data_IF_637959547741
#
_entry.id   IF_637959547741
#
_cell.length_a   1.000
_cell.length_b   1.000
_cell.length_c   1.000
_cell.angle_alpha   90.00
_cell.angle_beta   90.00
_cell.angle_gamma   90.00
#
_symmetry.space_group_name_H-M   'P 1'
#
loop_
_entity.id
_entity.type
_entity.pdbx_description
1 polymer ?
#
# COMPACT_ATOMS: atom_id res chain seq x y z
N UNK A 1 -17.46 8.85 -3.14
CA UNK A 1 -16.13 8.19 -2.91
C UNK A 1 -15.35 7.46 -2.10
N UNK A 2 -16.15 7.28 -0.57
CA UNK A 2 -16.29 7.17 0.52
C UNK A 2 -17.13 5.48 0.58
N UNK A 3 -16.87 4.44 -0.73
CA UNK A 3 -17.22 3.27 -0.67
C UNK A 3 -16.32 2.10 -0.07
N UNK A 4 -15.10 2.27 -0.53
CA UNK A 4 -14.24 1.35 -0.32
C UNK A 4 -13.38 2.46 0.71
N UNK A 5 -13.31 1.35 2.40
CA UNK A 5 -12.34 1.69 2.83
C UNK A 5 -11.08 0.92 2.76
N UNK A 6 -9.77 1.70 2.38
CA UNK A 6 -8.05 1.40 2.57
C UNK A 6 -8.07 1.37 4.15
N UNK A 7 -7.61 0.03 3.96
CA UNK A 7 -6.73 -0.38 5.67
C UNK A 7 -5.49 -0.60 5.66
N UNK A 8 -4.79 0.59 6.25
CA UNK A 8 -3.28 0.10 6.08
C UNK A 8 -2.46 -0.33 7.06
N UNK A 9 -1.72 -1.30 6.93
CA UNK A 9 -0.82 -2.11 8.04
C UNK A 9 0.80 -2.32 7.71
N UNK A 10 1.30 -2.13 8.87
CA UNK A 10 2.29 -2.32 9.09
C UNK A 10 3.62 -3.48 8.68
N UNK A 11 2.45 -4.78 8.65
CA UNK A 11 3.54 -5.53 8.27
C UNK A 11 2.34 -6.56 7.89
N UNK A 12 2.62 -7.70 7.03
CA UNK A 12 2.02 -8.64 6.88
C UNK A 12 1.16 -9.11 7.75
N UNK A 13 2.04 -9.71 9.13
CA UNK A 13 1.57 -10.02 10.32
C UNK A 13 0.48 -9.62 11.00
N UNK A 14 0.85 -8.01 11.04
CA UNK A 14 -0.67 -7.26 11.33
C UNK A 14 -1.91 -7.36 10.37
N UNK A 15 -1.65 -7.39 9.20
CA UNK A 15 -2.63 -7.31 8.00
C UNK A 15 -3.38 -8.87 8.11
N UNK A 16 -2.76 -9.68 8.35
CA UNK A 16 -3.79 -11.14 8.76
C UNK A 16 -4.84 -11.31 9.91
N UNK A 17 -4.18 -10.96 11.12
CA UNK A 17 -4.63 -10.47 12.44
C UNK A 17 -6.11 -9.57 11.70
N UNK A 18 -5.69 -8.57 11.44
CA UNK A 18 -6.98 -7.76 10.70
C UNK A 18 -7.70 -8.08 9.83
N UNK A 19 -7.17 -9.03 9.32
CA UNK A 19 -7.62 -9.53 7.56
C UNK A 19 -9.27 -10.65 8.87
N UNK A 20 -8.61 -11.63 9.80
CA UNK A 20 -9.31 -11.95 10.69
C UNK A 20 -10.74 -11.64 11.34
N UNK A 21 -10.27 -10.50 11.82
CA UNK A 21 -11.30 -9.24 12.64
C UNK A 21 -12.20 -8.90 11.40
N UNK A 22 -12.01 -8.40 10.79
CA UNK A 22 -13.06 -7.93 9.42
C UNK A 22 -13.85 -9.23 9.16
N UNK A 23 -13.41 -10.64 9.01
CA UNK A 23 -13.79 -11.59 8.30
C UNK A 23 -15.40 -12.19 9.43
N UNK A 24 -14.81 -12.14 10.89
CA UNK A 24 -14.98 -12.74 11.97
C UNK A 24 -15.94 -11.88 12.72
N UNK A 25 -15.58 -10.46 13.14
CA UNK A 25 -16.14 -9.32 13.99
C UNK A 25 -16.84 -8.31 13.24
N UNK A 26 -16.88 -8.01 12.13
CA UNK A 26 -17.34 -6.73 11.93
C UNK A 26 -18.53 -6.36 10.97
N UNK A 27 -18.84 -8.18 10.73
CA UNK A 27 -20.48 -8.50 10.36
C UNK A 27 -20.76 -8.78 11.19
N UNK A 28 -20.71 -9.01 12.36
CA UNK A 28 -21.49 -9.10 13.65
C UNK A 28 -22.07 -7.53 14.01
N UNK A 29 -20.93 -6.78 14.53
CA UNK A 29 -21.00 -5.66 15.14
C UNK A 29 -21.87 -4.85 14.27
N UNK A 30 -21.66 -4.45 12.38
CA UNK A 30 -22.58 -4.00 12.03
C UNK A 30 -24.38 -4.28 12.44
N UNK A 31 -24.48 -5.97 12.30
CA UNK A 31 -25.42 -6.85 12.42
C UNK A 31 -26.16 -6.09 13.52
N UNK A 32 -25.33 -5.54 14.72
CA UNK A 32 -25.94 -5.51 15.91
C UNK A 32 -26.10 -3.66 15.90
N UNK A 33 -25.12 -2.67 15.32
CA UNK A 33 -25.33 -1.42 15.06
C UNK A 33 -27.29 -1.42 14.48
N UNK A 34 -27.33 -2.48 13.21
CA UNK A 34 -28.28 -2.39 12.35
C UNK A 34 -29.72 -2.20 13.29
N UNK A 35 -29.89 -3.34 14.15
CA UNK A 35 -31.09 -3.86 15.14
C UNK A 35 -30.75 -2.73 16.21
N UNK A 36 -29.97 -1.81 16.82
CA UNK A 36 -29.63 -0.67 18.02
C UNK A 36 -30.21 0.61 17.19
N UNK A 37 -29.93 0.84 15.88
CA UNK A 37 -30.22 1.93 15.16
C UNK A 37 -32.14 1.21 14.41
N UNK A 38 -32.95 0.34 14.82
CA UNK A 38 -34.28 0.43 14.49
C UNK A 38 -34.03 0.32 12.66
N UNK A 39 -32.88 -0.35 12.46
CA UNK A 39 -33.29 -0.13 10.64
C UNK A 39 -33.42 -1.60 10.35
N UNK A 40 -34.47 -1.64 9.54
CA UNK A 40 -35.07 -3.29 9.20
C UNK A 40 -34.46 -3.38 7.95
N UNK A 41 -33.23 -4.30 7.83
CA UNK A 41 -32.47 -5.12 6.87
C UNK A 41 -33.26 -5.03 5.71
N UNK A 42 -34.82 -6.19 6.08
CA UNK A 42 -35.58 -6.45 4.59
C UNK A 42 -36.24 -5.48 4.04
N UNK A 43 -36.72 -4.46 4.70
CA UNK A 43 -37.27 -3.09 4.37
C UNK A 43 -36.82 -2.41 3.25
N UNK A 44 -35.52 -2.29 3.30
CA UNK A 44 -34.52 -1.48 2.74
C UNK A 44 -34.22 -2.04 1.25
N UNK A 45 -35.43 -2.15 0.40
CA UNK A 45 -34.97 -2.70 -1.20
C UNK A 45 -34.21 -2.05 -1.76
N UNK A 46 -34.13 -0.43 -1.39
CA UNK A 46 -33.86 0.05 -2.52
C UNK A 46 -32.09 0.56 -1.82
N UNK A 47 -31.61 0.69 -0.83
CA UNK A 47 -30.37 0.35 -0.30
C UNK A 47 -29.94 -0.46 0.28
N UNK A 48 -28.77 -1.40 -0.73
CA UNK A 48 -28.15 -2.61 -0.56
C UNK A 48 -27.19 -2.14 0.73
N UNK A 49 -27.64 -1.58 1.75
CA UNK A 49 -26.74 -1.67 2.95
C UNK A 49 -26.06 -2.91 3.42
N UNK A 50 -26.56 -3.64 3.17
CA UNK A 50 -26.51 -4.75 3.54
C UNK A 50 -25.74 -5.59 3.33
N UNK A 51 -24.33 -5.74 2.91
CA UNK A 51 -22.75 -6.71 2.49
C UNK A 51 -22.76 -7.13 3.03
N UNK A 52 -22.52 -8.82 2.95
CA UNK A 52 -21.96 -9.59 3.77
C UNK A 52 -20.19 -9.54 3.80
N UNK A 53 -19.46 -9.14 4.97
CA UNK A 53 -18.39 -9.26 4.43
C UNK A 53 -17.19 -10.84 4.06
N UNK A 54 -17.94 -11.75 4.49
CA UNK A 54 -17.06 -13.29 4.44
C UNK A 54 -17.57 -13.48 2.94
N UNK A 55 -17.67 -12.42 1.87
CA UNK A 55 -17.95 -12.63 0.60
C UNK A 55 -16.27 -12.37 0.21
N UNK A 56 -15.46 -13.16 -0.55
CA UNK A 56 -14.51 -13.03 -0.81
C UNK A 56 -14.16 -11.47 -2.07
N UNK A 57 -15.26 -11.77 -2.38
CA UNK A 57 -15.63 -10.51 -3.44
C UNK A 57 -15.20 -9.16 -3.40
N UNK A 58 -16.12 -8.47 -1.88
CA UNK A 58 -16.31 -7.83 -1.35
C UNK A 58 -14.86 -7.06 -0.21
N UNK A 59 -13.78 -8.17 -0.57
CA UNK A 59 -12.25 -7.67 0.60
C UNK A 59 -11.31 -7.70 -0.35
N UNK A 60 -10.81 -6.88 -0.68
CA UNK A 60 -9.23 -6.75 -1.51
C UNK A 60 -8.24 -7.33 -0.48
N UNK A 61 -7.06 -7.50 -1.20
CA UNK A 61 -5.59 -7.43 -0.15
C UNK A 61 -5.00 -6.89 -1.20
N UNK A 62 -3.82 -6.52 -0.90
CA UNK A 62 -2.69 -5.63 -1.72
C UNK A 62 -1.42 -5.87 -1.16
N UNK A 63 -0.58 -6.94 -0.74
CA UNK A 63 0.22 -7.27 -0.34
C UNK A 63 1.56 -7.94 -0.88
N UNK A 64 2.88 -7.88 -0.79
CA UNK A 64 3.67 -8.80 -1.55
C UNK A 64 3.76 -10.20 -1.97
N UNK A 65 2.87 -10.83 -1.11
CA UNK A 65 2.04 -12.55 -0.90
C UNK A 65 1.75 -12.77 -2.00
N UNK A 66 0.54 -11.53 -2.52
CA UNK A 66 -0.46 -11.38 -3.84
C UNK A 66 0.95 -12.01 -4.87
N UNK A 67 -0.20 -13.17 -6.20
CA UNK A 67 0.31 -13.31 -7.09
C UNK A 67 0.42 -12.29 -8.10
N UNK A 68 1.53 -11.84 -8.36
CA UNK A 68 1.69 -10.43 -9.67
C UNK A 68 0.40 -10.73 -10.97
N UNK A 69 0.15 -11.86 -10.91
CA UNK A 69 -0.88 -11.71 -12.24
C UNK A 69 -2.45 -11.07 -11.44
N UNK A 70 -2.18 -11.11 -10.09
CA UNK A 70 -3.99 -11.03 -9.42
C UNK A 70 -3.80 -9.67 -8.92
N UNK A 71 -2.77 -8.41 -8.78
CA UNK A 71 -3.13 -7.14 -8.52
C UNK A 71 -3.34 -6.27 -9.66
N UNK A 72 -3.72 -6.69 -10.81
CA UNK A 72 -3.96 -5.78 -11.78
C UNK A 72 -5.43 -6.00 -12.14
N UNK A 73 -5.82 -7.06 -11.67
CA UNK A 73 -7.53 -7.69 -11.36
C UNK A 73 -7.84 -6.38 -10.28
N UNK A 74 -7.21 -6.90 -8.97
CA UNK A 74 -7.60 -6.07 -8.36
C UNK A 74 -7.40 -4.81 -8.09
N UNK A 75 -6.83 -4.59 -8.82
CA UNK A 75 -6.63 -2.59 -8.98
C UNK A 75 -7.38 -2.11 -10.24
N UNK A 76 -8.05 -3.13 -11.33
CA UNK A 76 -8.91 -2.88 -12.34
C UNK A 76 -10.47 -2.65 -11.27
N UNK A 77 -11.01 -3.61 -10.52
CA UNK A 77 -11.97 -3.74 -9.76
C UNK A 77 -11.78 -2.45 -9.01
N UNK A 78 -10.97 -1.97 -8.28
CA UNK A 78 -10.90 -1.12 -7.16
C UNK A 78 -10.96 0.42 -8.44
N UNK A 79 -11.14 0.70 -9.48
CA UNK A 79 -11.51 1.60 -10.30
C UNK A 79 -13.03 1.97 -10.29
N UNK A 80 -13.50 0.59 -10.61
CA UNK A 80 -15.15 0.59 -10.63
C UNK A 80 -15.76 0.99 -9.48
N UNK A 81 -16.54 2.20 -10.48
CA UNK A 81 -17.85 3.43 -9.20
C UNK A 81 -19.15 2.32 -8.59
N UNK A 82 -19.06 2.28 -7.74
CA UNK A 82 -20.70 1.89 -7.00
C UNK A 82 -21.92 2.45 -8.40
N UNK A 83 -22.03 3.29 -8.90
CA UNK A 83 -22.68 3.48 -9.52
C UNK A 83 -22.72 2.71 -11.34
N UNK A 84 -22.32 1.79 -11.12
CA UNK A 84 -21.77 0.69 -11.78
C UNK A 84 -22.70 -0.40 -11.83
N UNK A 85 -23.97 -0.32 -12.19
CA UNK A 85 -24.88 -2.06 -12.08
C UNK A 85 -24.43 -3.17 -12.23
N UNK A 86 -23.17 -3.16 -13.31
CA UNK A 86 -22.97 -4.49 -13.69
C UNK A 86 -21.60 -5.04 -12.68
N UNK A 87 -20.91 -4.32 -11.85
CA UNK A 87 -19.39 -4.96 -10.86
C UNK A 87 -19.62 -3.67 -9.68
N UNK A 88 -19.61 -4.47 -8.48
CA UNK A 88 -19.81 -4.05 -7.77
C UNK A 88 -18.13 -3.37 -7.19
N UNK A 89 -17.67 -2.66 -6.85
CA UNK A 89 -16.42 -2.35 -5.85
C UNK A 89 -16.49 -2.95 -4.82
N UNK A 90 -14.51 -2.97 -4.21
CA UNK A 90 -14.58 -3.53 -3.12
C UNK A 90 -15.10 -2.79 -1.92
N UNK A 91 -15.30 -3.29 -1.21
CA UNK A 91 -16.11 -2.77 0.19
C UNK A 91 -14.44 -2.33 1.08
N UNK A 92 -14.00 -3.31 1.24
CA UNK A 92 -12.48 -3.10 2.40
C UNK A 92 -11.51 -3.27 1.37
N UNK A 93 -10.05 -2.85 1.30
CA UNK A 93 -9.11 -3.15 0.81
C UNK A 93 -7.84 -3.08 2.15
N UNK A 94 -7.70 -4.00 2.11
CA UNK A 94 -6.14 -4.49 2.93
C UNK A 94 -4.94 -4.46 2.17
N UNK A 95 -4.07 -3.04 2.81
CA UNK A 95 -2.97 -3.33 2.23
C UNK A 95 -2.04 -3.12 3.08
N UNK A 96 -0.87 -3.18 2.70
CA UNK A 96 0.44 -2.91 3.40
C UNK A 96 0.92 -1.94 2.51
N UNK A 97 2.87 -1.90 2.56
CA UNK A 97 3.57 -0.87 1.89
C UNK A 97 3.23 -0.91 0.26
N UNK A 98 2.57 -2.21 -0.78
CA UNK A 98 2.17 -1.97 -1.84
C UNK A 98 1.32 -0.86 -2.63
N UNK A 99 0.41 -0.55 -1.32
CA UNK A 99 -0.24 0.54 -1.86
C UNK A 99 0.54 2.08 -1.93
N UNK A 100 1.77 2.31 -1.47
CA UNK A 100 2.62 3.35 -1.68
C UNK A 100 2.96 3.41 -2.82
N UNK A 101 2.98 1.95 -3.69
CA UNK A 101 3.79 2.26 -5.04
C UNK A 101 2.99 2.31 -6.45
N UNK A 102 3.00 2.68 -7.21
CA UNK A 102 2.31 3.00 -8.09
C UNK A 102 0.69 2.91 -8.39
N UNK A 103 -0.26 3.16 -7.10
CA UNK A 103 -1.74 3.13 -6.99
C UNK A 103 -1.55 4.66 -7.15
N UNK A 104 -2.28 4.73 -8.08
CA UNK A 104 -3.75 5.72 -8.09
C UNK A 104 -5.03 5.54 -8.75
N UNK A 105 -5.90 5.75 -8.12
CA UNK A 105 -7.04 5.78 -7.30
C UNK A 105 -7.77 6.83 -7.35
N UNK A 106 -8.00 7.59 -8.32
CA UNK A 106 -8.76 8.92 -8.17
C UNK A 106 -9.97 8.95 -6.39
N UNK A 107 -10.48 7.77 -7.07
CA UNK A 107 -12.17 7.66 -6.14
C UNK A 107 -11.97 7.23 -4.79
N UNK A 108 -10.72 6.65 -4.36
CA UNK A 108 -10.24 6.58 -2.79
C UNK A 108 -10.22 7.94 -2.14
N UNK A 109 -11.71 7.93 -1.09
CA UNK A 109 -12.12 9.14 -0.36
C UNK A 109 -11.46 8.73 1.24
N UNK A 110 -11.54 7.09 1.90
CA UNK A 110 -11.72 6.91 2.93
C UNK A 110 -9.97 5.92 3.58
N UNK A 111 -9.57 6.07 4.48
CA UNK A 111 -8.55 5.10 5.08
C UNK A 111 -8.61 4.97 5.98
N UNK A 112 -8.04 4.03 6.52
CA UNK A 112 -7.71 3.80 7.95
C UNK A 112 -6.24 3.03 7.97
N UNK A 113 -4.96 4.16 8.99
CA UNK A 113 -4.07 3.49 8.71
C UNK A 113 -3.98 2.80 10.62
N UNK A 114 -3.80 1.14 10.29
CA UNK A 114 -3.71 0.89 11.89
C UNK A 114 -2.07 0.79 12.51
N UNK A 115 -2.28 1.70 13.36
CA UNK A 115 -0.81 2.13 14.06
C UNK A 115 0.51 2.56 13.04
N UNK A 116 1.58 3.82 13.52
CA UNK A 116 1.81 5.01 13.06
C UNK A 116 2.82 4.12 11.81
N UNK A 117 3.43 4.29 10.89
CA UNK A 117 4.37 3.85 10.19
C UNK A 117 5.39 3.48 10.27
N UNK A 118 6.41 3.35 9.97
CA UNK A 118 8.32 3.31 11.03
C UNK A 118 8.70 4.80 10.57
N UNK A 119 8.41 5.22 9.06
CA UNK A 119 8.89 6.21 8.94
C UNK A 119 7.63 7.41 8.27
N UNK A 120 8.16 9.00 8.61
CA UNK A 120 7.19 9.96 7.76
C UNK A 120 6.80 9.78 6.70
N UNK A 121 8.01 9.92 6.17
CA UNK A 121 7.66 9.17 4.64
C UNK A 121 6.66 8.75 4.19
N UNK A 122 6.86 7.19 4.82
CA UNK A 122 5.92 5.94 4.35
C UNK A 122 4.38 6.62 4.73
N UNK A 123 4.16 7.36 6.26
CA UNK A 123 2.92 7.65 6.55
C UNK A 123 2.70 8.82 5.02
N UNK A 124 3.04 9.87 4.62
CA UNK A 124 2.99 10.90 3.71
C UNK A 124 2.58 9.49 2.54
N UNK A 125 3.27 8.54 2.29
CA UNK A 125 2.99 7.70 1.12
C UNK A 125 1.83 6.90 1.43
N UNK A 126 1.19 6.49 2.07
CA UNK A 126 0.36 5.84 2.50
C UNK A 126 -0.87 6.84 2.37
N UNK A 127 -0.65 7.94 3.35
CA UNK A 127 -1.74 8.75 3.51
C UNK A 127 -2.23 9.70 2.22
N UNK A 128 -1.60 9.92 1.33
CA UNK A 128 -1.55 10.56 0.12
C UNK A 128 -2.07 10.34 -1.02
N UNK A 129 -3.05 8.35 -0.42
CA UNK A 129 -3.71 7.65 -1.53
C UNK A 129 -5.03 7.39 -1.61
N UNK A 130 -5.32 8.45 -0.96
CA UNK A 130 -6.89 8.80 -0.73
C UNK A 130 -6.96 10.24 -0.64
N UNK A 131 -8.35 10.76 -1.11
CA UNK A 131 -8.69 12.09 -1.61
C UNK A 131 -7.46 12.74 -2.36
N UNK A 132 -8.10 12.22 -3.50
CA UNK A 132 -6.63 12.52 -4.66
C UNK A 132 -8.02 13.60 -5.49
N UNK A 133 -8.94 13.24 -5.61
CA UNK A 133 -9.90 13.89 -6.52
C UNK A 133 -10.57 14.94 -5.89
N UNK A 134 -10.54 16.39 -6.12
CA UNK A 134 -10.55 17.55 -6.39
C UNK A 134 -11.93 18.11 -5.63
N UNK A 135 -12.81 17.20 -6.18
CA UNK A 135 -14.48 17.09 -5.63
C UNK A 135 -14.86 16.41 -4.50
N UNK A 136 -13.67 15.24 -3.65
CA UNK A 136 -14.36 14.57 -3.14
C UNK A 136 -12.55 15.15 -1.77
N UNK A 137 -13.08 15.22 -0.89
CA UNK A 137 -11.74 15.59 0.35
C UNK A 137 -11.56 13.65 0.76
N UNK A 138 -9.85 13.61 1.09
CA UNK A 138 -10.17 12.54 2.04
C UNK A 138 -10.12 12.59 3.19
N UNK A 139 -10.47 11.20 3.73
CA UNK A 139 -10.60 11.24 5.32
C UNK A 139 -9.25 10.01 5.73
N UNK A 140 -8.30 10.43 6.92
CA UNK A 140 -7.48 9.36 7.53
C UNK A 140 -7.84 8.82 8.70
N UNK A 141 -8.35 7.98 8.94
CA UNK A 141 -8.30 7.55 10.79
C UNK A 141 -6.83 7.00 11.03
N UNK A 142 -6.32 7.09 11.92
CA UNK A 142 -5.54 7.02 12.39
C UNK A 142 -5.59 5.85 13.78
N UNK A 143 -5.59 4.71 13.63
CA UNK A 143 -5.69 3.94 14.61
C UNK A 143 -4.38 3.85 15.60
N UNK A 144 -4.03 4.60 17.12
CA UNK A 144 -2.91 4.43 17.51
C UNK A 144 -2.67 3.46 18.80
N UNK A 145 -2.16 2.04 18.90
CA UNK A 145 -2.15 1.84 20.48
C UNK A 145 -1.18 2.48 21.48
N UNK A 146 -1.94 2.46 22.66
CA UNK A 146 -1.51 3.10 24.29
C UNK A 146 -0.02 2.01 23.64
N UNK A 147 -0.29 1.09 23.97
CA UNK A 147 0.85 -0.12 24.00
C UNK A 147 2.05 -0.33 22.95
N UNK A 148 1.59 0.28 22.08
CA UNK A 148 3.29 0.86 21.29
C UNK A 148 3.91 1.73 21.47
N UNK A 149 5.32 2.23 21.80
CA UNK A 149 5.85 3.60 22.39
C UNK A 149 5.34 4.71 21.54
N UNK A 150 5.73 4.15 19.99
CA UNK A 150 5.90 4.66 18.90
C UNK A 150 4.05 5.18 18.43
N UNK A 151 3.28 4.73 18.87
CA UNK A 151 2.01 5.24 18.45
C UNK A 151 1.53 6.44 19.54
N UNK A 152 2.12 5.81 21.17
CA UNK A 152 2.15 6.61 21.82
C UNK A 152 2.37 8.33 21.92
N UNK A 153 3.68 7.98 21.22
CA UNK A 153 4.16 9.31 21.05
C UNK A 153 3.69 10.33 20.20
N UNK A 154 3.06 9.75 18.68
CA UNK A 154 2.24 10.39 17.97
C UNK A 154 1.20 10.89 18.32
N UNK A 155 0.71 9.97 19.21
CA UNK A 155 -0.71 10.46 19.76
C UNK A 155 -0.50 11.56 20.56
N UNK A 156 0.22 11.74 21.58
CA UNK A 156 0.57 12.71 22.59
C UNK A 156 1.14 13.77 21.51
N UNK A 157 1.66 14.10 20.68
CA UNK A 157 1.77 15.24 19.75
C UNK A 157 1.37 15.08 18.23
N UNK A 158 0.23 14.63 18.30
CA UNK A 158 -1.01 14.18 17.02
C UNK A 158 -0.89 15.67 15.93
N UNK A 159 -1.34 17.04 16.91
CA UNK A 159 -1.26 17.82 16.42
C UNK A 159 -0.19 18.75 16.03
N UNK A 160 0.60 18.54 16.86
CA UNK A 160 2.28 19.46 15.89
C UNK A 160 2.71 18.74 15.25
N UNK A 161 2.48 17.23 14.97
CA UNK A 161 3.27 16.74 14.03
C UNK A 161 2.58 16.54 13.04
N UNK A 162 1.23 16.77 12.56
CA UNK A 162 0.43 17.19 11.60
C UNK A 162 0.82 18.77 10.90
N UNK A 163 0.85 19.69 11.90
CA UNK A 163 1.06 21.10 11.26
C UNK A 163 2.70 21.25 10.97
N UNK A 164 3.46 20.41 10.76
CA UNK A 164 4.62 20.28 10.37
C UNK A 164 4.86 19.38 9.83
N UNK A 165 4.24 18.14 8.96
CA UNK A 165 4.49 16.88 8.77
C UNK A 165 6.01 16.86 8.14
N UNK A 166 6.34 17.86 6.85
CA UNK A 166 6.99 17.77 6.16
C UNK A 166 8.48 17.78 6.90
N UNK A 167 8.48 18.79 8.14
CA UNK A 167 9.95 18.67 8.43
C UNK A 167 10.14 17.70 9.49
N UNK A 168 9.03 16.53 9.55
CA UNK A 168 9.64 15.12 9.89
C UNK A 168 9.93 14.26 9.22
N UNK A 169 10.09 14.74 7.64
CA UNK A 169 10.26 13.76 6.82
C UNK A 169 12.01 13.28 7.46
N UNK A 170 12.24 11.71 7.50
CA UNK A 170 13.49 11.20 7.97
C UNK A 170 14.65 11.59 6.26
N UNK A 171 15.93 11.95 6.83
CA UNK A 171 16.88 12.16 5.49
C UNK A 171 17.00 10.79 4.62
N UNK A 172 16.99 10.37 3.76
CA UNK A 172 17.50 9.16 3.44
C UNK A 172 19.57 8.64 3.36
N UNK A 173 19.50 7.95 4.14
CA UNK A 173 20.62 7.66 4.11
C UNK A 173 21.44 6.95 2.80
N UNK A 174 22.39 7.66 1.84
CA UNK A 174 22.83 7.51 0.51
C UNK A 174 23.92 6.86 0.72
N UNK A 175 24.05 5.69 1.15
CA UNK A 175 25.60 4.72 1.02
C UNK A 175 26.13 4.26 -0.09
N UNK A 176 26.10 4.52 -0.94
CA UNK A 176 26.24 4.27 -2.43
C UNK A 176 27.10 2.78 -2.25
N UNK A 177 28.88 2.86 -1.38
CA UNK A 177 29.64 1.68 -1.07
C UNK A 177 29.41 0.87 0.26
N UNK A 178 27.94 1.10 0.22
CA UNK A 178 27.79 -0.13 2.20
C UNK A 178 27.83 -1.20 1.24
N UNK A 179 28.47 -2.14 2.32
CA UNK A 179 28.63 -3.75 1.87
C UNK A 179 27.24 -4.32 1.22
N UNK A 180 26.07 -3.97 2.02
CA UNK A 180 24.72 -4.23 1.84
C UNK A 180 24.45 -4.22 0.17
N UNK A 181 24.75 -2.96 -0.30
CA UNK A 181 24.20 -2.07 -1.88
C UNK A 181 25.31 -2.38 -2.50
N UNK A 182 26.91 -3.34 -2.03
CA UNK A 182 27.54 -4.06 -2.72
C UNK A 182 27.09 -5.23 -3.18
N UNK A 183 26.79 -5.88 -2.40
CA UNK A 183 26.12 -6.95 -2.46
C UNK A 183 24.47 -7.15 -3.09
N UNK A 184 23.94 -6.30 -3.23
CA UNK A 184 22.42 -5.99 -4.02
C UNK A 184 22.83 -5.88 -5.74
N UNK A 185 23.62 -4.35 -5.60
CA UNK A 185 23.69 -3.80 -7.27
C UNK A 185 24.80 -3.66 -7.80
N UNK A 186 26.21 -4.32 -6.99
CA UNK A 186 27.25 -4.00 -7.96
C UNK A 186 27.24 -5.35 -9.18
N UNK A 187 26.07 -6.39 -9.51
CA UNK A 187 26.10 -7.09 -10.58
C UNK A 187 25.60 -6.46 -11.62
N UNK A 188 24.24 -5.45 -11.47
CA UNK A 188 23.22 -4.61 -12.36
C UNK A 188 24.60 -3.76 -12.72
N UNK A 189 25.73 -3.07 -11.77
CA UNK A 189 26.02 -1.77 -12.34
C UNK A 189 27.24 -2.69 -13.43
N UNK A 190 27.48 -3.55 -12.93
CA UNK A 190 28.38 -4.69 -13.76
C UNK A 190 28.06 -4.88 -15.83
N UNK A 191 26.82 -5.66 -15.08
CA UNK A 191 26.21 -5.74 -16.71
C UNK A 191 25.88 -4.26 -17.31
N UNK A 192 24.90 -3.57 -16.47
CA UNK A 192 25.15 -2.01 -17.63
C UNK A 192 26.69 -2.09 -17.97
N UNK A 193 27.81 -1.89 -17.57
CA UNK A 193 28.96 -1.34 -18.00
C UNK A 193 29.27 -2.22 -19.34
N UNK A 194 29.11 -3.27 -18.88
CA UNK A 194 29.57 -4.20 -20.18
C UNK A 194 28.37 -4.20 -21.28
N UNK A 195 27.31 -3.97 -21.54
CA UNK A 195 26.12 -3.40 -22.10
C UNK A 195 26.68 -2.23 -22.77
N UNK A 196 26.75 -1.54 -22.18
CA UNK A 196 27.55 0.08 -22.51
C UNK A 196 28.66 0.10 -23.47
N UNK A 197 29.35 -1.16 -23.14
CA UNK A 197 30.88 -0.99 -24.11
C UNK A 197 31.05 -1.73 -25.06
N UNK A 198 29.52 -3.23 -25.05
CA UNK A 198 29.71 -3.78 -25.84
C UNK A 198 28.13 -3.81 -26.51
N UNK A 199 27.64 -2.95 -27.91
CA UNK A 199 26.44 -3.34 -28.03
C UNK A 199 25.38 -4.37 -28.95
N UNK A 200 26.74 -5.32 -29.09
CA UNK A 200 26.08 -6.56 -28.99
C UNK A 200 25.31 -7.34 -28.19
N UNK A 201 25.91 -6.89 -26.75
CA UNK A 201 25.47 -7.51 -26.03
C UNK A 201 24.00 -6.56 -25.27
N UNK A 202 23.30 -5.87 -26.19
CA UNK A 202 22.25 -4.89 -25.78
C UNK A 202 20.83 -5.89 -26.30
N UNK A 203 20.97 -6.83 -27.11
CA UNK A 203 19.61 -7.51 -27.25
C UNK A 203 19.88 -8.73 -26.98
N UNK A 204 21.07 -9.47 -26.65
CA UNK A 204 20.98 -10.81 -26.13
C UNK A 204 22.04 -11.06 -25.00
N UNK A 205 21.98 -11.56 -24.00
CA UNK A 205 22.30 -11.92 -23.20
C UNK A 205 23.78 -13.22 -23.53
N UNK A 206 24.73 -12.74 -24.08
CA UNK A 206 26.16 -13.12 -23.64
C UNK A 206 27.18 -13.15 -22.83
N UNK A 207 28.25 -14.37 -22.61
CA UNK A 207 29.31 -13.77 -21.90
C UNK A 207 30.03 -12.68 -22.48
N UNK A 208 30.28 -11.14 -21.98
CA UNK A 208 31.28 -10.64 -22.29
C UNK A 208 32.84 -11.35 -22.81
N UNK A 209 33.01 -10.79 -23.73
CA UNK A 209 34.45 -11.23 -24.37
C UNK A 209 35.04 -10.73 -22.75
N UNK A 210 37.01 -11.72 -22.76
CA UNK A 210 37.85 -11.59 -22.03
C UNK A 210 38.13 -10.01 -22.04
N UNK A 211 38.36 -9.39 -23.14
CA UNK A 211 38.87 -8.03 -23.53
C UNK A 211 38.07 -7.12 -22.24
N UNK A 212 36.30 -7.35 -22.96
CA UNK A 212 35.47 -5.90 -21.81
C UNK A 212 35.61 -6.66 -20.44
N UNK A 213 35.77 -8.14 -19.98
CA UNK A 213 36.32 -8.25 -18.40
C UNK A 213 36.59 -7.54 -17.85
N UNK A 214 38.36 -7.24 -18.29
CA UNK A 214 39.42 -6.57 -18.35
C UNK A 214 39.16 -5.01 -18.35
N UNK A 215 38.66 -4.69 -18.99
CA UNK A 215 37.98 -3.24 -19.32
C UNK A 215 37.14 -2.90 -17.74
N UNK A 216 35.61 -4.13 -17.66
CA UNK A 216 35.27 -3.58 -16.42
C UNK A 216 36.17 -3.69 -15.18
N UNK A 217 37.12 -4.64 -15.10
CA UNK A 217 37.35 -5.22 -13.78
C UNK A 217 38.62 -3.83 -13.40
N UNK A 218 38.98 -3.43 -14.38
CA UNK A 218 39.92 -1.83 -14.45
C UNK A 218 38.87 -0.61 -13.53
N UNK A 219 37.80 -0.63 -14.45
CA UNK A 219 36.95 0.73 -14.03
C UNK A 219 36.54 0.42 -12.67
N UNK A 220 36.61 -0.77 -12.16
CA UNK A 220 35.91 -0.97 -10.51
C UNK A 220 37.07 -0.59 -9.65
N UNK A 221 38.20 -1.00 -10.09
CA UNK A 221 39.18 -1.14 -9.12
C UNK A 221 39.72 0.48 -8.69
N UNK A 222 40.12 1.22 -9.72
CA UNK A 222 39.66 2.79 -9.92
C UNK A 222 39.00 3.44 -9.52
#
# INVERSE_FOLDING_TARGET
PYWTQVIYFNSIRELMTGASLVYDDVDGEKNALYIKKGIDVEMTGHFNFYRRLDDPRQVAELTSRQDSSEIPKTLKKMFVSKSDEKTYPYDICLATNMIQVGIDIPRLSLMVINGQPKTTSEYIQASSRVGRDQSSPGIVFNILSPFKPRDRSHYEHFKSYHQALYNYVEPTSVTPHSDSVRKRCLHAVVITLCRLWDKNLLNEPRIPDIKIKEKVKNYIIE
#
